data_IF_160349421432
#
_entry.id   IF_160349421432
#
_cell.length_a   1.000
_cell.length_b   1.000
_cell.length_c   1.000
_cell.angle_alpha   90.00
_cell.angle_beta   90.00
_cell.angle_gamma   90.00
#
_symmetry.space_group_name_H-M   'P 1'
#
loop_
_entity.id
_entity.type
_entity.pdbx_description
1 polymer ?
#
# COMPACT_ATOMS: atom_id res chain seq x y z
N UNK A 1 8.89 11.43 2.91
CA UNK A 1 8.37 10.21 4.19
C UNK A 1 8.40 11.43 5.19
N UNK A 2 9.47 12.00 5.47
CA UNK A 2 9.52 12.94 7.17
C UNK A 2 8.54 13.64 7.07
N UNK A 3 8.03 14.60 5.66
CA UNK A 3 6.78 15.55 5.54
C UNK A 3 5.29 14.95 6.11
N UNK A 4 5.25 13.91 5.27
CA UNK A 4 3.91 12.92 5.36
C UNK A 4 3.86 12.46 6.65
N UNK A 5 4.48 11.85 7.60
CA UNK A 5 4.78 11.33 8.23
C UNK A 5 4.22 13.09 9.62
N UNK A 6 4.47 13.97 9.40
CA UNK A 6 4.37 15.03 10.13
C UNK A 6 3.00 15.67 9.41
N UNK A 7 2.28 15.55 8.63
CA UNK A 7 0.74 15.91 7.91
C UNK A 7 0.19 14.83 8.61
N UNK A 8 0.17 13.35 8.84
CA UNK A 8 0.21 12.22 9.30
C UNK A 8 -0.41 12.46 10.81
N UNK A 9 0.93 12.90 11.65
CA UNK A 9 0.78 12.98 12.50
C UNK A 9 0.53 11.94 13.48
N UNK A 10 1.50 11.06 12.79
CA UNK A 10 1.83 9.34 13.28
C UNK A 10 2.67 9.27 14.16
N UNK A 11 2.55 8.75 15.60
CA UNK A 11 3.34 8.59 16.87
C UNK A 11 3.79 6.99 16.84
N UNK A 12 3.34 6.23 16.05
CA UNK A 12 4.05 4.80 16.05
C UNK A 12 5.15 5.11 15.84
N UNK A 13 5.97 4.09 16.23
CA UNK A 13 7.23 3.20 15.39
C UNK A 13 7.56 3.12 13.70
N UNK A 14 8.11 3.75 13.34
CA UNK A 14 8.42 3.53 11.64
C UNK A 14 10.07 3.61 11.34
N UNK A 15 10.22 2.54 10.70
CA UNK A 15 11.55 2.48 9.80
C UNK A 15 10.90 2.59 8.06
N UNK A 16 11.92 3.49 7.28
CA UNK A 16 12.01 3.51 6.18
C UNK A 16 12.92 2.15 5.81
N UNK A 17 12.55 1.68 4.58
CA UNK A 17 13.48 0.96 3.66
C UNK A 17 14.29 1.60 2.70
N UNK A 18 13.70 3.11 2.30
CA UNK A 18 14.62 4.01 1.72
C UNK A 18 15.84 3.63 1.39
N UNK A 19 16.68 3.51 0.37
CA UNK A 19 18.17 3.17 0.25
C UNK A 19 18.08 1.94 0.52
N UNK A 20 17.58 1.00 0.30
CA UNK A 20 17.63 -0.73 0.39
C UNK A 20 17.13 -1.03 -0.38
N UNK A 21 17.95 -2.50 -0.50
CA UNK A 21 16.25 -3.36 -1.75
C UNK A 21 15.99 -4.62 -0.75
N UNK A 22 15.66 -4.38 0.32
CA UNK A 22 14.51 -4.99 1.21
C UNK A 22 13.35 -5.18 0.85
N UNK A 23 12.60 -4.46 0.11
CA UNK A 23 11.30 -4.34 -0.53
C UNK A 23 11.22 -5.01 -2.05
N UNK A 24 12.65 -5.29 -2.33
CA UNK A 24 12.98 -6.21 -3.58
C UNK A 24 13.20 -7.43 -2.99
N UNK A 25 13.94 -7.86 -2.47
CA UNK A 25 14.14 -9.12 -1.93
C UNK A 25 12.82 -9.60 -1.10
N UNK A 26 11.81 -9.06 -0.63
CA UNK A 26 10.73 -9.96 -0.11
C UNK A 26 9.70 -9.32 -0.89
N UNK A 27 10.00 -8.89 -2.37
CA UNK A 27 8.64 -9.01 -2.94
C UNK A 27 7.58 -7.88 -2.66
N UNK A 28 7.76 -7.00 -2.08
CA UNK A 28 7.25 -5.83 -1.74
C UNK A 28 7.01 -4.76 -2.73
N UNK A 29 8.22 -4.89 -3.94
CA UNK A 29 8.03 -3.92 -4.92
C UNK A 29 8.58 -4.58 -6.00
N UNK A 30 8.29 -4.28 -7.14
CA UNK A 30 8.67 -4.52 -8.55
C UNK A 30 9.99 -3.65 -8.96
N UNK A 31 11.09 -4.27 -9.69
CA UNK A 31 11.89 -3.30 -10.25
C UNK A 31 11.18 -2.73 -12.00
N UNK A 32 11.80 -2.06 -12.27
CA UNK A 32 11.46 -1.22 -13.62
C UNK A 32 11.11 -2.34 -14.59
N UNK A 33 12.42 -3.25 -14.15
CA UNK A 33 13.10 -4.34 -15.48
C UNK A 33 11.46 -5.31 -15.23
N UNK A 34 11.58 -5.73 -13.99
CA UNK A 34 10.34 -6.67 -13.72
C UNK A 34 9.32 -6.07 -13.98
N UNK A 35 8.53 -4.92 -14.14
CA UNK A 35 7.47 -4.90 -14.25
C UNK A 35 6.93 -4.33 -15.87
N UNK A 36 8.05 -4.50 -16.79
CA UNK A 36 7.92 -4.27 -18.27
C UNK A 36 8.01 -5.73 -18.34
N UNK A 37 8.41 -6.93 -18.03
CA UNK A 37 8.02 -8.10 -18.17
C UNK A 37 6.47 -8.73 -18.14
N UNK A 38 5.83 -8.09 -17.65
CA UNK A 38 4.66 -8.09 -16.70
C UNK A 38 3.55 -7.83 -17.89
N UNK A 39 3.17 -8.56 -18.65
CA UNK A 39 2.01 -7.82 -19.60
C UNK A 39 0.61 -7.08 -19.32
N UNK A 40 0.51 -7.52 -17.89
CA UNK A 40 -0.81 -6.80 -17.19
C UNK A 40 -0.81 -5.69 -16.84
N UNK A 41 0.56 -5.60 -16.49
CA UNK A 41 1.24 -4.40 -15.86
C UNK A 41 1.44 -3.30 -16.83
N UNK A 42 1.70 -3.95 -17.89
CA UNK A 42 2.26 -3.09 -18.88
C UNK A 42 1.00 -2.31 -19.88
N UNK A 43 -0.18 -3.39 -19.91
CA UNK A 43 -1.40 -2.88 -20.31
C UNK A 43 -1.99 -1.93 -18.96
N UNK A 44 -2.21 -2.13 -18.27
CA UNK A 44 -2.75 -1.11 -17.06
C UNK A 44 -1.76 0.32 -17.15
N UNK A 45 -0.84 0.07 -17.68
CA UNK A 45 -0.14 1.26 -17.92
C UNK A 45 -0.09 2.07 -19.47
N UNK A 46 -0.44 1.38 -20.37
CA UNK A 46 -0.43 1.87 -21.56
C UNK A 46 -2.38 2.01 -21.19
N UNK A 47 -2.93 1.57 -21.19
CA UNK A 47 -4.42 1.84 -21.39
C UNK A 47 -5.26 1.46 -19.98
N UNK A 48 -4.77 2.47 -18.93
CA UNK A 48 -5.36 2.69 -17.71
C UNK A 48 -6.90 3.18 -17.90
N UNK A 49 -7.79 2.24 -16.98
CA UNK A 49 -9.01 2.78 -16.39
C UNK A 49 -9.21 3.81 -15.69
N UNK A 50 -10.23 4.65 -15.65
CA UNK A 50 -10.18 5.70 -15.38
C UNK A 50 -10.45 5.54 -13.77
N UNK A 51 -10.06 4.88 -12.98
CA UNK A 51 -10.13 4.08 -11.79
C UNK A 51 -8.63 4.24 -11.21
N UNK A 52 -8.05 3.96 -12.18
CA UNK A 52 -6.30 3.88 -11.66
C UNK A 52 -5.60 5.22 -11.99
N UNK A 53 -6.11 6.09 -13.44
CA UNK A 53 -5.68 7.17 -13.41
C UNK A 53 -6.49 8.13 -12.53
N UNK A 54 -7.52 8.25 -11.80
CA UNK A 54 -7.30 9.13 -10.17
C UNK A 54 -7.18 8.23 -9.18
N UNK A 55 -6.99 7.28 -9.07
CA UNK A 55 -5.84 6.82 -7.99
C UNK A 55 -4.18 7.09 -7.88
N UNK A 56 -3.71 7.01 -9.09
CA UNK A 56 -2.28 7.73 -9.49
C UNK A 56 -2.27 9.34 -8.86
N UNK A 57 -3.76 9.96 -9.40
CA UNK A 57 -3.52 11.40 -9.01
C UNK A 57 -3.78 11.10 -7.05
N UNK A 58 -4.36 10.52 -6.75
CA UNK A 58 -4.49 10.81 -5.11
C UNK A 58 -3.51 10.59 -4.30
N UNK A 59 -2.44 9.52 -4.77
CA UNK A 59 -1.68 8.50 -3.98
C UNK A 59 -0.31 10.13 -4.68
N UNK A 60 -0.23 10.39 -5.54
CA UNK A 60 0.40 11.70 -5.61
C UNK A 60 1.90 10.67 -6.46
N UNK A 61 2.10 9.85 -7.28
CA UNK A 61 2.86 9.15 -7.91
C UNK A 61 2.41 9.03 -9.21
N UNK A 62 3.27 8.65 -10.26
CA UNK A 62 3.24 7.99 -11.79
C UNK A 62 2.70 6.72 -11.58
N UNK A 63 1.63 6.42 -12.42
CA UNK A 63 1.04 5.31 -12.46
C UNK A 63 2.07 4.02 -12.43
N UNK A 64 2.73 4.21 -13.61
CA UNK A 64 4.00 3.18 -13.34
C UNK A 64 4.67 2.71 -12.38
N UNK A 65 4.94 3.65 -11.26
CA UNK A 65 5.47 3.61 -9.94
C UNK A 65 4.40 3.15 -9.01
N UNK A 66 3.60 3.55 -8.94
CA UNK A 66 2.26 2.91 -8.45
C UNK A 66 2.24 1.62 -8.52
N UNK A 67 1.96 0.73 -9.86
CA UNK A 67 1.87 -0.64 -10.07
C UNK A 67 2.92 -1.11 -9.81
N UNK A 68 4.10 -0.62 -9.68
CA UNK A 68 5.29 -1.75 -9.04
C UNK A 68 5.44 -1.88 -7.21
N UNK A 69 4.72 -1.10 -6.76
CA UNK A 69 4.28 -1.61 -5.58
C UNK A 69 3.57 -2.67 -5.44
N UNK A 70 3.61 -3.57 -3.98
CA UNK A 70 2.87 -4.58 -3.72
C UNK A 70 2.67 -4.66 -1.98
N UNK A 71 1.63 -3.79 -2.16
CA UNK A 71 1.39 -3.82 -0.76
C UNK A 71 1.55 -4.79 0.14
N UNK A 72 1.97 -5.06 1.16
CA UNK A 72 1.47 -6.55 2.12
C UNK A 72 1.86 -6.57 3.42
N UNK A 73 1.51 -7.65 4.03
CA UNK A 73 1.78 -7.25 5.62
C UNK A 73 2.59 -8.12 5.65
N UNK A 74 3.75 -8.26 6.22
CA UNK A 74 4.68 -9.60 6.71
C UNK A 74 5.24 -9.18 8.22
N UNK A 75 5.48 -10.20 8.70
CA UNK A 75 6.10 -10.44 10.27
C UNK A 75 7.33 -11.44 10.28
N UNK A 76 7.84 -11.05 10.99
CA UNK A 76 9.69 -11.48 11.48
C UNK A 76 9.47 -12.19 12.85
N UNK A 77 9.46 -13.28 13.08
CA UNK A 77 10.46 -13.40 14.38
C UNK A 77 11.71 -13.88 14.77
N UNK A 78 12.23 -13.24 16.21
CA UNK A 78 13.55 -13.37 16.49
C UNK A 78 13.56 -14.19 17.70
N UNK A 79 14.52 -14.90 17.47
CA UNK A 79 15.05 -16.09 18.63
C UNK A 79 16.69 -16.55 18.33
N UNK A 80 17.34 -16.08 19.63
CA UNK A 80 18.72 -16.85 19.90
C UNK A 80 19.31 -15.86 18.74
N UNK A 81 19.05 -14.99 18.51
CA UNK A 81 19.85 -13.90 17.37
C UNK A 81 19.47 -14.25 15.91
N UNK A 82 18.73 -15.11 15.75
CA UNK A 82 18.19 -15.75 14.62
C UNK A 82 16.81 -15.04 13.91
N UNK A 83 16.86 -14.32 12.63
CA UNK A 83 15.34 -13.80 12.18
C UNK A 83 14.79 -15.28 11.41
N UNK A 84 13.80 -14.86 11.57
CA UNK A 84 12.34 -15.97 10.86
C UNK A 84 11.48 -14.95 10.23
N UNK A 85 11.62 -15.00 8.74
CA UNK A 85 10.41 -14.80 8.20
C UNK A 85 9.06 -15.92 8.08
N UNK A 86 8.46 -14.68 8.94
CA UNK A 86 7.34 -16.27 9.25
C UNK A 86 6.04 -15.96 8.82
N UNK A 87 5.70 -14.95 7.84
CA UNK A 87 4.23 -14.42 7.41
C UNK A 87 4.65 -13.36 6.49
N UNK A 88 4.37 -13.88 5.17
CA UNK A 88 3.79 -12.54 4.40
C UNK A 88 2.30 -12.58 3.97
N UNK A 89 1.48 -11.52 3.65
CA UNK A 89 0.45 -11.63 2.73
C UNK A 89 0.13 -10.32 2.13
N UNK A 90 -0.02 -10.47 0.89
CA UNK A 90 0.04 -9.10 -0.69
C UNK A 90 -1.52 -8.79 -0.56
N UNK A 91 -1.35 -7.70 -1.06
CA UNK A 91 -3.37 -7.21 -1.17
C UNK A 91 -3.70 -7.75 -2.92
N UNK A 92 -4.86 -8.14 -2.27
CA UNK A 92 -5.96 -7.73 -1.91
C UNK A 92 -5.77 -9.04 -0.39
N UNK A 93 -5.65 -8.28 0.97
CA UNK A 93 -5.44 -9.26 1.94
C UNK A 93 -6.65 -9.69 2.68
N UNK A 94 -6.64 -10.76 3.14
CA UNK A 94 -8.14 -11.60 3.92
C UNK A 94 -8.56 -11.21 5.19
N UNK A 95 -7.45 -10.25 5.67
CA UNK A 95 -7.58 -9.89 6.95
C UNK A 95 -7.89 -8.58 7.39
N UNK A 96 -7.21 -7.95 7.49
CA UNK A 96 -6.50 -6.31 7.78
C UNK A 96 -8.27 -5.23 7.11
N UNK A 97 -7.97 -5.62 5.26
CA UNK A 97 -9.16 -4.90 4.92
C UNK A 97 -10.39 -5.32 5.21
N UNK A 98 -10.50 -6.71 5.00
CA UNK A 98 -12.10 -6.74 5.47
C UNK A 98 -12.71 -6.67 6.48
N UNK A 99 -11.72 -6.93 7.64
CA UNK A 99 -12.20 -6.50 8.89
C UNK A 99 -11.94 -5.20 9.24
N UNK A 100 -11.25 -4.32 8.80
CA UNK A 100 -11.79 -2.76 8.50
C UNK A 100 -12.73 -2.25 8.07
N UNK A 101 -13.36 -3.00 7.15
CA UNK A 101 -14.28 -2.26 6.31
C UNK A 101 -15.58 -2.88 7.48
N UNK A 102 -15.67 -4.15 7.73
CA UNK A 102 -16.75 -5.01 8.74
C UNK A 102 -16.73 -4.05 9.90
N UNK A 103 -15.56 -3.21 10.43
CA UNK A 103 -15.69 -2.28 11.56
C UNK A 103 -16.60 -0.68 11.16
N UNK A 104 -16.01 -0.11 10.21
CA UNK A 104 -16.54 1.08 9.40
C UNK A 104 -18.47 0.89 9.53
N UNK A 105 -18.69 -0.30 8.63
CA UNK A 105 -19.63 -0.38 8.47
C UNK A 105 -21.05 -0.45 10.18
N UNK A 106 -19.58 -0.67 11.27
CA UNK A 106 -20.72 -0.40 12.41
C UNK A 106 -20.60 1.04 13.60
N UNK A 107 -20.03 1.62 12.38
CA UNK A 107 -20.20 3.28 12.60
C UNK A 107 -21.63 3.89 12.88
N UNK A 108 -21.69 4.69 13.71
CA UNK A 108 -23.35 5.22 13.55
C UNK A 108 -23.53 6.40 12.00
N UNK A 109 -21.76 6.97 11.48
CA UNK A 109 -22.42 7.35 9.68
C UNK A 109 -22.36 6.54 8.84
N UNK A 110 -22.82 5.06 9.02
CA UNK A 110 -22.67 4.03 7.90
C UNK A 110 -21.57 4.15 6.94
N UNK A 111 -21.38 3.12 6.09
CA UNK A 111 -20.33 3.03 4.87
C UNK A 111 -20.58 4.31 4.43
N UNK A 112 -19.09 4.51 3.85
CA UNK A 112 -18.61 5.94 3.23
C UNK A 112 -19.11 6.27 1.97
N UNK A 113 -19.49 6.83 1.17
CA UNK A 113 -20.88 7.10 -0.08
C UNK A 113 -18.88 7.00 -0.93
N UNK A 114 -17.79 7.46 -0.42
CA UNK A 114 -16.61 7.38 -1.51
C UNK A 114 -16.67 6.03 -1.41
N UNK A 115 -15.81 5.82 -2.74
CA UNK A 115 -15.30 4.19 -2.79
C UNK A 115 -14.20 3.54 -2.28
N UNK A 116 -13.07 4.75 -2.36
CA UNK A 116 -11.78 5.38 -1.54
C UNK A 116 -11.76 5.63 -0.74
N UNK A 117 -11.14 5.42 0.31
CA UNK A 117 -10.60 5.94 1.85
C UNK A 117 -9.73 6.93 1.89
N UNK A 118 -10.15 8.33 2.04
CA UNK A 118 -9.29 9.71 1.74
C UNK A 118 -8.67 9.94 2.57
N UNK A 119 -7.13 10.56 3.04
CA UNK A 119 -6.67 11.22 4.19
C UNK A 119 -7.15 11.73 5.01
N UNK A 120 -6.60 11.14 6.33
CA UNK A 120 -7.56 11.97 7.53
C UNK A 120 -7.85 13.65 7.04
N UNK A 121 -7.01 14.19 6.59
CA UNK A 121 -6.93 15.46 6.62
C UNK A 121 -7.47 15.92 4.87
N UNK A 122 -8.24 15.06 4.11
CA UNK A 122 -8.90 15.20 2.99
C UNK A 122 -10.65 15.16 2.99
N UNK A 123 -10.66 14.72 4.51
CA UNK A 123 -12.36 14.44 4.67
C UNK A 123 -12.51 15.54 4.58
N UNK A 124 -14.28 15.94 4.37
CA UNK A 124 -14.78 17.40 3.83
C UNK A 124 -15.32 17.73 5.44
N UNK A 125 -15.05 18.63 5.89
CA UNK A 125 -15.16 19.30 7.31
C UNK A 125 -16.47 19.45 7.79
#
# INVERSE_FOLDING_TARGET
>A
LAAYKRRMGWQFPYVSTYGSDFPFDLGLALTEQQAREIPQIVELIENPPEFLQHWSRDIGAELKDGLRENPSWIAFARENGTVYHTYTVSAPDPFVAPYFSFLAERTPKGPPSETWPRRKDEYGQ
#
